data_IF_340003646503
#
_entry.id   IF_340003646503
#
_cell.length_a   1.000
_cell.length_b   1.000
_cell.length_c   1.000
_cell.angle_alpha   90.00
_cell.angle_beta   90.00
_cell.angle_gamma   90.00
#
_symmetry.space_group_name_H-M   'P 1'
#
loop_
_entity.id
_entity.type
_entity.pdbx_description
1 polymer ?
#
# COMPACT_ATOMS: atom_id res chain seq x y z
N UNK A 1 -5.03 -39.97 18.72
CA UNK A 1 -3.97 -39.90 18.75
C UNK A 1 -3.57 -38.82 19.51
N UNK A 2 -2.57 -38.92 20.25
CA UNK A 2 -1.49 -38.91 21.86
C UNK A 2 -0.80 -37.97 21.27
N UNK A 3 -0.53 -36.77 21.55
CA UNK A 3 0.31 -35.95 21.58
C UNK A 3 1.34 -36.37 22.54
N UNK A 4 2.83 -36.57 22.08
CA UNK A 4 3.60 -37.37 23.22
C UNK A 4 4.17 -35.58 23.98
N UNK A 5 3.37 -35.45 25.29
CA UNK A 5 3.80 -34.56 26.25
C UNK A 5 5.38 -34.55 26.51
N UNK A 6 6.07 -33.68 26.71
CA UNK A 6 7.17 -33.70 27.10
C UNK A 6 7.41 -33.75 28.18
N UNK A 7 8.17 -34.02 29.00
CA UNK A 7 8.64 -34.46 30.23
C UNK A 7 8.98 -32.52 31.08
N UNK A 8 8.80 -32.42 32.23
CA UNK A 8 8.32 -30.74 32.38
C UNK A 8 10.10 -29.98 32.34
N UNK A 9 10.82 -30.45 32.44
CA UNK A 9 12.20 -30.54 33.01
C UNK A 9 13.15 -30.03 31.40
N UNK A 10 12.18 -30.77 30.36
CA UNK A 10 12.60 -30.33 29.09
C UNK A 10 11.79 -28.91 28.63
N UNK A 11 10.54 -29.11 28.79
CA UNK A 11 9.76 -27.28 28.72
C UNK A 11 10.83 -26.38 30.09
N UNK A 12 10.78 -26.32 30.74
CA UNK A 12 11.52 -25.78 31.24
C UNK A 12 13.26 -25.25 31.34
N UNK A 13 13.49 -26.24 30.81
CA UNK A 13 15.91 -25.92 29.98
C UNK A 13 14.89 -25.22 28.41
N UNK A 14 13.85 -25.20 27.52
CA UNK A 14 13.88 -24.97 26.60
C UNK A 14 13.24 -23.45 26.96
N UNK A 15 12.51 -23.24 27.92
CA UNK A 15 12.25 -21.54 28.09
C UNK A 15 13.41 -21.08 28.60
N UNK A 16 14.28 -21.39 29.39
CA UNK A 16 15.65 -20.72 30.07
C UNK A 16 16.65 -20.74 29.23
N UNK A 17 16.78 -21.43 27.77
CA UNK A 17 17.79 -21.46 26.90
C UNK A 17 17.27 -20.48 25.76
N UNK A 18 15.40 -20.31 25.38
CA UNK A 18 15.01 -19.25 24.72
C UNK A 18 15.65 -18.03 25.34
N UNK A 19 14.96 -17.77 26.65
CA UNK A 19 15.25 -16.73 27.56
C UNK A 19 16.62 -16.19 27.38
N UNK A 20 17.80 -16.67 27.52
CA UNK A 20 19.20 -16.83 27.26
C UNK A 20 19.50 -16.21 25.72
N UNK A 21 18.82 -17.12 24.83
CA UNK A 21 18.86 -16.92 22.97
C UNK A 21 18.38 -15.14 22.92
N UNK A 22 16.91 -15.30 23.54
CA UNK A 22 16.51 -13.30 23.54
C UNK A 22 17.52 -12.36 24.09
N UNK A 23 18.15 -12.41 25.82
CA UNK A 23 19.09 -12.03 26.29
C UNK A 23 20.37 -11.68 25.21
N UNK A 24 20.48 -12.75 24.61
CA UNK A 24 22.23 -12.81 23.12
C UNK A 24 21.50 -11.63 21.96
N UNK A 25 20.22 -12.28 21.72
CA UNK A 25 20.07 -11.70 20.72
C UNK A 25 19.62 -9.86 20.82
N UNK A 26 19.54 -9.58 21.76
CA UNK A 26 18.99 -8.61 22.41
C UNK A 26 20.39 -7.62 22.47
N UNK A 27 21.69 -8.22 23.04
CA UNK A 27 22.97 -7.86 23.13
C UNK A 27 23.42 -7.54 21.93
N UNK A 28 22.61 -8.01 21.14
CA UNK A 28 23.91 -8.20 19.77
C UNK A 28 22.89 -6.42 19.16
N UNK A 29 23.72 -5.51 19.18
CA UNK A 29 22.92 -4.31 18.50
C UNK A 29 22.96 -4.81 16.46
N UNK A 30 21.46 -4.20 15.81
CA UNK A 30 21.27 -4.70 14.99
C UNK A 30 22.61 -4.77 14.17
N UNK A 31 22.72 -5.85 12.71
CA UNK A 31 23.96 -5.47 12.17
C UNK A 31 23.41 -4.04 11.35
N UNK A 32 24.75 -3.04 12.05
CA UNK A 32 24.56 -1.86 10.78
C UNK A 32 24.90 -2.05 9.46
N UNK A 33 23.90 -2.31 8.37
CA UNK A 33 24.12 -2.38 7.16
C UNK A 33 24.65 -1.21 6.76
N UNK A 34 25.89 -1.16 6.84
CA UNK A 34 26.72 -0.22 5.86
C UNK A 34 26.41 -0.04 5.02
N UNK A 35 25.98 0.93 4.41
CA UNK A 35 25.29 1.23 3.05
C UNK A 35 26.01 0.62 1.70
N UNK A 36 25.17 -0.67 1.38
CA UNK A 36 25.37 -1.08 0.48
C UNK A 36 25.21 0.06 -0.93
N UNK A 37 26.25 0.49 -1.11
CA UNK A 37 25.57 1.89 -2.10
C UNK A 37 24.44 1.63 -3.25
N UNK A 38 23.64 2.45 -3.21
CA UNK A 38 22.33 2.52 -4.27
C UNK A 38 22.48 1.32 -4.92
N UNK A 39 22.50 0.35 -5.56
CA UNK A 39 22.82 0.12 -7.15
C UNK A 39 21.60 0.67 -8.05
N UNK A 40 22.22 1.27 -8.80
CA UNK A 40 21.80 1.69 -10.27
C UNK A 40 20.77 1.04 -10.75
N UNK A 41 19.47 1.38 -10.50
CA UNK A 41 18.70 0.59 -11.03
C UNK A 41 18.98 0.28 -12.31
N UNK A 42 18.63 -0.67 -12.86
CA UNK A 42 18.66 -1.70 -14.16
C UNK A 42 17.94 -0.60 -15.53
N UNK A 43 18.93 -0.27 -16.52
CA UNK A 43 17.61 -0.03 -17.57
C UNK A 43 16.28 -1.12 -18.07
N UNK A 44 16.79 -2.53 -17.52
CA UNK A 44 16.05 -3.62 -17.46
C UNK A 44 14.50 -3.32 -16.31
N UNK A 45 15.12 -3.05 -15.46
CA UNK A 45 14.03 -2.60 -14.10
C UNK A 45 13.13 -2.04 -14.52
N UNK A 46 13.55 -0.60 -15.16
CA UNK A 46 12.57 0.47 -15.70
C UNK A 46 11.96 -0.06 -16.55
N UNK A 47 12.12 -0.54 -17.66
CA UNK A 47 11.31 -1.40 -19.00
C UNK A 47 10.34 -2.24 -18.13
N UNK A 48 10.70 -3.27 -17.63
CA UNK A 48 9.63 -3.76 -16.14
C UNK A 48 8.77 -3.25 -15.61
N UNK A 49 9.55 -1.77 -15.12
CA UNK A 49 8.46 -1.06 -14.41
C UNK A 49 7.56 -0.17 -14.97
N UNK A 50 8.29 0.30 -16.39
CA UNK A 50 7.43 0.80 -17.33
C UNK A 50 6.15 0.14 -18.07
N UNK A 51 6.89 -0.93 -18.37
CA UNK A 51 5.52 -2.39 -18.96
C UNK A 51 4.98 -2.57 -17.99
N UNK A 52 4.90 -2.79 -16.58
CA UNK A 52 3.85 -2.67 -15.62
C UNK A 52 2.95 -1.76 -15.44
N UNK A 53 3.61 -0.25 -15.75
CA UNK A 53 2.94 1.28 -15.27
C UNK A 53 1.84 1.57 -16.71
N UNK A 54 2.34 0.58 -17.94
CA UNK A 54 1.59 0.57 -19.17
C UNK A 54 -0.47 0.50 -19.10
N UNK A 55 -0.39 0.05 -18.09
CA UNK A 55 -2.15 -0.73 -18.07
C UNK A 55 -2.79 0.86 -18.20
N UNK A 56 -2.31 2.28 -17.26
CA UNK A 56 -3.20 3.52 -17.35
C UNK A 56 -2.55 3.87 -18.61
N UNK A 57 -2.18 4.15 -18.78
CA UNK A 57 -1.77 4.68 -20.79
C UNK A 57 -2.55 3.62 -21.96
N UNK A 58 -2.62 1.96 -21.28
CA UNK A 58 -2.80 1.56 -22.39
C UNK A 58 -4.38 1.72 -22.26
N UNK A 59 -5.21 2.12 -21.28
CA UNK A 59 -6.87 2.23 -21.32
C UNK A 59 -7.03 3.56 -22.01
N UNK A 60 -6.09 4.35 -22.23
CA UNK A 60 -6.41 6.10 -22.68
C UNK A 60 -5.94 5.61 -24.16
N UNK A 61 -5.07 4.90 -24.41
CA UNK A 61 -5.04 4.72 -25.89
C UNK A 61 -5.78 3.86 -26.18
N UNK A 62 -6.12 2.79 -25.90
CA UNK A 62 -7.31 1.92 -26.24
C UNK A 62 -8.09 2.48 -26.51
N UNK A 63 -9.01 3.56 -25.39
CA UNK A 63 -9.92 3.99 -25.90
C UNK A 63 -10.27 5.08 -26.96
N UNK A 64 -8.77 5.75 -27.35
CA UNK A 64 -8.52 6.77 -27.95
C UNK A 64 -8.71 6.06 -30.09
N UNK A 65 -8.34 4.41 -29.72
CA UNK A 65 -8.28 3.85 -30.96
C UNK A 65 -9.48 3.23 -31.11
N UNK A 66 -10.07 2.82 -30.37
CA UNK A 66 -11.90 2.51 -30.22
C UNK A 66 -12.44 3.73 -31.22
N UNK A 67 -12.68 4.90 -30.20
CA UNK A 67 -13.19 6.28 -30.74
C UNK A 67 -12.54 5.92 -32.62
N UNK A 68 -11.63 6.60 -32.41
CA UNK A 68 -10.80 6.56 -34.09
C UNK A 68 -11.78 5.50 -34.72
N UNK A 69 -11.52 3.76 -34.52
CA UNK A 69 -11.77 2.92 -35.05
C UNK A 69 -13.28 2.95 -35.90
N UNK A 70 -14.10 3.67 -34.74
CA UNK A 70 -15.62 3.82 -35.04
C UNK A 70 -15.63 4.90 -36.24
N UNK A 71 -14.72 5.94 -35.93
CA UNK A 71 -15.20 7.28 -37.21
C UNK A 71 -14.58 6.69 -38.66
N UNK A 72 -13.50 5.89 -38.38
CA UNK A 72 -12.32 5.35 -39.73
C UNK A 72 -13.39 4.49 -40.58
N UNK A 73 -14.03 3.58 -39.86
CA UNK A 73 -14.40 2.32 -40.42
C UNK A 73 -15.49 1.99 -39.38
N UNK A 74 -16.31 2.01 -40.24
CA UNK A 74 -17.93 2.25 -38.84
C UNK A 74 -18.38 0.91 -39.43
N UNK A 75 -18.66 0.00 -40.44
CA UNK A 75 -18.97 -1.03 -40.86
C UNK A 75 -18.29 -1.93 -39.84
N UNK A 76 -16.92 -2.05 -40.22
CA UNK A 76 -16.12 -3.08 -39.91
C UNK A 76 -16.37 -3.05 -38.17
N UNK A 77 -16.31 -1.72 -37.54
CA UNK A 77 -16.72 -1.27 -35.87
C UNK A 77 -18.14 -2.33 -35.54
N UNK A 78 -19.05 -1.35 -36.00
CA UNK A 78 -20.60 -2.47 -36.06
C UNK A 78 -20.53 -4.01 -36.08
N UNK A 79 -19.44 -4.80 -36.93
CA UNK A 79 -19.52 -6.21 -37.18
C UNK A 79 -18.89 -6.89 -36.04
N UNK A 80 -18.03 -6.01 -35.56
CA UNK A 80 -17.24 -6.35 -33.54
C UNK A 80 -18.38 -5.93 -32.73
N UNK A 81 -19.02 -5.48 -32.84
CA UNK A 81 -20.44 -4.93 -31.63
C UNK A 81 -21.26 -6.52 -31.69
N UNK A 82 -21.30 -6.42 -33.03
CA UNK A 82 -22.31 -7.46 -32.70
C UNK A 82 -21.87 -8.91 -32.17
N UNK A 83 -20.70 -9.40 -32.93
CA UNK A 83 -19.31 -10.49 -32.09
C UNK A 83 -19.51 -10.02 -30.25
N UNK A 84 -19.21 -9.16 -29.77
CA UNK A 84 -19.42 -8.54 -28.61
C UNK A 84 -20.84 -8.86 -27.75
N UNK A 85 -21.98 -8.48 -28.84
CA UNK A 85 -23.30 -8.82 -28.15
C UNK A 85 -23.42 -10.54 -28.06
N UNK A 86 -23.12 -11.53 -29.14
CA UNK A 86 -22.93 -12.63 -28.89
C UNK A 86 -22.11 -13.65 -28.06
N UNK A 87 -21.32 -12.95 -27.37
CA UNK A 87 -20.26 -12.99 -26.78
C UNK A 87 -21.17 -13.67 -25.21
N UNK A 88 -20.63 -15.21 -24.55
CA UNK A 88 -21.59 -15.80 -23.34
C UNK A 88 -21.14 -15.09 -22.39
N UNK A 89 -22.13 -14.91 -21.04
CA UNK A 89 -22.34 -14.30 -20.14
C UNK A 89 -21.06 -14.86 -19.24
N UNK A 90 -20.68 -16.43 -19.55
CA UNK A 90 -19.61 -16.67 -18.53
C UNK A 90 -17.76 -15.95 -19.62
N UNK A 91 -17.99 -15.78 -20.74
CA UNK A 91 -16.42 -15.19 -20.83
C UNK A 91 -16.71 -13.49 -20.49
N UNK A 92 -17.47 -12.96 -19.98
CA UNK A 92 -17.56 -11.89 -19.25
C UNK A 92 -17.03 -11.58 -17.97
N UNK A 93 -17.19 -12.52 -17.25
CA UNK A 93 -17.13 -13.07 -15.96
C UNK A 93 -15.45 -13.50 -15.55
N UNK A 94 -14.53 -13.67 -16.51
CA UNK A 94 -13.42 -14.57 -16.91
C UNK A 94 -12.65 -13.19 -17.16
N UNK A 95 -12.93 -12.47 -18.13
CA UNK A 95 -12.44 -11.06 -18.41
C UNK A 95 -12.46 -9.86 -17.43
N UNK A 96 -13.28 -10.17 -16.42
CA UNK A 96 -13.71 -9.12 -15.61
C UNK A 96 -12.88 -9.68 -13.88
N UNK A 97 -12.48 -11.40 -14.01
CA UNK A 97 -11.90 -11.68 -13.02
C UNK A 97 -10.24 -11.41 -13.70
N UNK A 98 -9.86 -11.85 -14.66
CA UNK A 98 -8.51 -11.60 -15.19
C UNK A 98 -7.79 -10.11 -14.71
N UNK A 99 -8.94 -8.60 -15.47
CA UNK A 99 -8.58 -7.67 -15.25
C UNK A 99 -8.39 -7.32 -13.76
N UNK A 100 -9.61 -7.75 -12.85
CA UNK A 100 -9.87 -7.74 -11.51
C UNK A 100 -8.74 -8.50 -10.75
N UNK A 101 -7.91 -8.93 -11.06
CA UNK A 101 -6.74 -9.88 -10.67
C UNK A 101 -5.76 -8.50 -10.79
N UNK A 102 -5.67 -8.41 -12.46
CA UNK A 102 -4.50 -7.36 -12.62
C UNK A 102 -4.32 -6.40 -11.65
N UNK A 103 -5.58 -5.87 -11.53
CA UNK A 103 -5.52 -4.45 -10.70
C UNK A 103 -5.46 -5.02 -9.37
N UNK A 104 -5.87 -5.72 -8.61
CA UNK A 104 -5.96 -6.06 -7.56
C UNK A 104 -4.80 -6.42 -6.60
N UNK A 105 -3.85 -6.68 -7.89
CA UNK A 105 -2.16 -6.48 -7.18
C UNK A 105 -1.60 -5.43 -6.57
N UNK A 106 -2.02 -4.90 -7.73
CA UNK A 106 -0.92 -3.45 -8.01
C UNK A 106 -1.72 -2.34 -6.45
N UNK A 107 -3.25 -2.26 -5.98
CA UNK A 107 -3.74 -1.77 -4.85
C UNK A 107 -2.57 -2.01 -3.82
N UNK A 108 -2.48 -3.80 -3.43
CA UNK A 108 -1.34 -3.92 -2.41
C UNK A 108 0.09 -3.41 -2.07
N UNK A 109 0.68 -2.68 -3.47
CA UNK A 109 1.92 -1.79 -3.04
C UNK A 109 1.08 -0.47 -2.23
N UNK A 110 0.80 -0.30 -2.60
CA UNK A 110 0.32 1.47 -2.10
C UNK A 110 -0.43 1.39 -1.00
N UNK A 111 -0.37 0.20 -0.41
CA UNK A 111 -1.17 -0.19 1.31
C UNK A 111 0.37 -0.34 2.23
N UNK A 112 1.32 -0.28 1.48
CA UNK A 112 2.93 -0.39 2.06
C UNK A 112 3.22 0.94 2.51
N UNK A 113 2.90 1.91 1.72
CA UNK A 113 3.51 3.20 1.54
C UNK A 113 2.76 3.79 2.60
N UNK A 114 1.52 3.76 2.77
CA UNK A 114 0.42 4.29 3.75
C UNK A 114 0.58 3.60 5.09
N UNK A 115 0.94 2.65 5.41
CA UNK A 115 1.64 1.61 6.45
C UNK A 115 3.23 2.41 6.86
N UNK A 116 3.95 2.70 5.81
CA UNK A 116 4.93 3.32 6.04
C UNK A 116 5.27 4.61 6.83
N UNK A 117 4.04 5.54 6.30
CA UNK A 117 3.93 6.95 6.85
C UNK A 117 2.98 6.45 7.69
N UNK A 118 2.04 5.66 8.46
CA UNK A 118 1.83 5.83 9.69
C UNK A 118 2.63 4.98 10.42
N UNK A 119 3.55 4.47 10.14
CA UNK A 119 4.86 3.33 11.08
C UNK A 119 5.57 5.12 11.09
N UNK A 120 5.78 6.62 10.34
CA UNK A 120 6.31 7.80 10.42
C UNK A 120 6.13 8.29 11.12
N UNK A 121 4.32 8.44 11.30
CA UNK A 121 3.81 9.69 12.52
C UNK A 121 3.83 9.03 13.70
N UNK A 122 3.33 7.59 13.94
CA UNK A 122 3.49 6.52 15.16
C UNK A 122 4.64 8.03 16.57
N UNK A 123 3.31 8.63 16.93
CA UNK A 123 4.61 9.31 18.27
C UNK A 123 5.13 8.16 19.53
N UNK A 124 6.62 7.89 19.03
CA UNK A 124 6.86 7.67 20.59
C UNK A 124 6.39 8.10 22.00
N UNK A 125 5.06 7.98 21.45
CA UNK A 125 5.17 8.42 23.31
C UNK A 125 5.42 7.24 24.35
N UNK A 126 6.58 7.81 24.39
CA UNK A 126 6.91 6.34 25.82
C UNK A 126 6.11 7.50 27.22
N UNK A 127 4.83 7.04 27.08
CA UNK A 127 4.33 7.46 28.79
C UNK A 127 5.62 7.36 29.96
N UNK A 128 5.93 8.68 30.11
CA UNK A 128 5.61 9.00 31.58
C UNK A 128 5.31 10.33 31.62
N UNK A 129 3.92 10.04 32.36
CA UNK A 129 3.23 11.15 32.65
C UNK A 129 2.79 10.91 34.19
N UNK A 130 3.70 12.07 34.72
CA UNK A 130 3.03 12.67 36.03
C UNK A 130 1.78 12.80 36.22
N UNK A 131 1.19 11.53 36.68
CA UNK A 131 -0.57 11.86 37.51
C UNK A 131 -0.36 13.20 38.08
N UNK A 132 -0.89 14.58 37.44
CA UNK A 132 -1.28 15.73 37.75
C UNK A 132 -1.77 17.06 36.59
N UNK A 133 -2.82 16.36 36.16
CA UNK A 133 -3.58 17.44 35.11
C UNK A 133 -4.13 17.02 34.03
N UNK A 134 -5.63 16.62 34.96
CA UNK A 134 -6.85 15.75 34.56
C UNK A 134 -7.54 17.00 33.95
N UNK A 135 -7.15 18.54 33.54
CA UNK A 135 -8.27 19.92 33.46
C UNK A 135 -7.60 19.93 31.16
N UNK A 136 -6.76 19.19 30.93
CA UNK A 136 -6.20 19.59 29.43
C UNK A 136 -6.78 18.94 28.07
N UNK A 137 -7.57 17.68 28.66
CA UNK A 137 -7.83 16.51 27.60
C UNK A 137 -9.19 17.25 26.08
N UNK A 138 -8.79 18.55 26.12
CA UNK A 138 -9.57 18.88 24.76
C UNK A 138 -8.33 18.78 23.56
N UNK A 139 -8.72 17.98 22.64
CA UNK A 139 -7.31 18.22 21.47
C UNK A 139 -7.36 19.46 20.95
N UNK A 140 -5.84 19.71 20.97
CA UNK A 140 -5.91 20.75 19.93
C UNK A 140 -6.04 21.27 18.49
N UNK A 141 -6.78 19.58 18.50
CA UNK A 141 -7.12 19.85 16.34
C UNK A 141 -8.34 20.70 16.31
N UNK A 142 -9.16 21.70 17.54
CA UNK A 142 -10.06 22.47 17.03
C UNK A 142 -9.57 23.87 17.51
N UNK A 143 -7.89 23.95 18.06
CA UNK A 143 -7.06 25.35 18.31
C UNK A 143 -6.38 26.03 16.82
N UNK A 144 -7.00 27.15 16.67
CA UNK A 144 -7.14 27.70 15.64
C UNK A 144 -5.50 28.45 14.83
N UNK A 145 -4.86 27.41 14.87
CA UNK A 145 -3.29 27.80 13.98
C UNK A 145 -3.35 29.07 13.08
N UNK A 146 -2.68 29.53 12.87
CA UNK A 146 -2.52 30.91 11.84
C UNK A 146 -3.33 30.00 10.33
N UNK A 147 -4.57 30.84 9.63
CA UNK A 147 -5.11 29.88 9.00
C UNK A 147 -5.11 31.19 8.14
N UNK A 148 -4.20 30.79 7.29
CA UNK A 148 -3.98 31.85 5.74
C UNK A 148 -5.45 32.14 4.65
N UNK A 149 -6.39 31.47 5.05
CA UNK A 149 -7.31 31.68 4.19
C UNK A 149 -8.50 32.09 5.18
N UNK A 150 -8.58 32.54 6.61
CA UNK A 150 -9.48 33.24 6.91
C UNK A 150 -8.82 34.48 7.33
N UNK A 151 -7.61 35.02 7.34
CA UNK A 151 -7.17 36.03 6.58
C UNK A 151 -7.41 36.77 5.46
N UNK A 152 -7.68 35.99 4.65
CA UNK A 152 -7.68 36.58 3.19
C UNK A 152 -9.15 36.91 3.10
N UNK A 153 -10.14 35.91 3.35
CA UNK A 153 -11.34 36.46 3.74
C UNK A 153 -12.20 37.78 4.66
N UNK A 154 -11.10 37.94 5.63
CA UNK A 154 -11.53 38.91 6.76
C UNK A 154 -11.17 40.61 5.53
N UNK A 155 -10.11 40.16 5.30
CA UNK A 155 -9.60 41.56 4.46
C UNK A 155 -10.27 41.96 3.10
N UNK A 156 -11.17 40.49 2.61
CA UNK A 156 -12.03 40.98 1.48
C UNK A 156 -13.10 41.44 2.13
N UNK A 157 -13.66 41.47 2.59
CA UNK A 157 -14.99 41.92 3.47
C UNK A 157 -15.04 43.37 4.52
N UNK A 158 -13.72 43.98 4.51
CA UNK A 158 -13.28 45.30 4.76
C UNK A 158 -13.45 46.42 3.34
#
# INVERSE_FOLDING_TARGET
MTFPTLPPVIAEQALDLADELRARADAVPPPVIAGLSPRRRAAYDRLVDAVNRLPRPLMVLGSLVLLGSALVAPDWFAARMDALSDMPDALWWIIGAVLSLHFGARYQDRSQDFRREMATTAPTTRADVPRDSEADLLPDALGSGPNAALDAWRNAKA
#
